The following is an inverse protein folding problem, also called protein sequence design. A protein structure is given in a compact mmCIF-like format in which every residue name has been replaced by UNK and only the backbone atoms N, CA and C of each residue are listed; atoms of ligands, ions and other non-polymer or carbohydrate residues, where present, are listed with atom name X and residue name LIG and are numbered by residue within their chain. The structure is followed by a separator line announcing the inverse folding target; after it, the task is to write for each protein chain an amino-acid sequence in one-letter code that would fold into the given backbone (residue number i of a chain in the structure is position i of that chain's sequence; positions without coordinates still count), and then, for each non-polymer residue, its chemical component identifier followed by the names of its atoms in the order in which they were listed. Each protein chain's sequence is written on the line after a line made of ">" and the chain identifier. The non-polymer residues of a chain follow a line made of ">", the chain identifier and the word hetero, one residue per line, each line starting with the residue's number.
data_IF_570625276407
#
_entry.id   IF_570625276407
#
_cell.length_a   1.000
_cell.length_b   1.000
_cell.length_c   1.000
_cell.angle_alpha   90.00
_cell.angle_beta   90.00
_cell.angle_gamma   90.00
#
_symmetry.space_group_name_H-M   'P 1'
#
loop_
_entity.id
_entity.type
_entity.pdbx_description
1 polymer ?
#
# COMPACT_ATOMS: atom_id res chain seq x y z
N UNK A 1 -13.23 -11.69 -3.22
CA UNK A 1 -14.39 -11.27 -2.68
C UNK A 1 -13.61 -10.02 -1.84
N UNK A 2 -13.83 -8.59 -2.21
CA UNK A 2 -13.09 -7.68 -1.69
C UNK A 2 -13.77 -6.80 -0.95
N UNK A 3 -13.52 -6.75 0.44
CA UNK A 3 -13.62 -6.37 1.83
C UNK A 3 -12.85 -5.25 1.49
N UNK A 4 -13.73 -3.58 2.10
CA UNK A 4 -13.01 -2.20 2.19
C UNK A 4 -12.90 -2.40 3.58
N UNK A 5 -11.81 -1.85 3.75
CA UNK A 5 -11.67 -1.42 5.58
C UNK A 5 -11.31 -2.72 6.81
N UNK A 6 -10.55 -3.90 5.88
CA UNK A 6 -10.86 -4.42 6.40
C UNK A 6 -9.80 -4.97 7.56
N UNK A 7 -10.03 -5.54 8.87
CA UNK A 7 -9.55 -5.37 10.48
C UNK A 7 -8.55 -6.35 9.63
N UNK A 8 -7.78 -6.38 9.97
CA UNK A 8 -6.17 -7.28 9.89
C UNK A 8 -6.05 -8.26 11.11
N UNK A 9 -5.77 -9.34 11.15
CA UNK A 9 -5.75 -10.00 12.65
C UNK A 9 -4.81 -9.01 13.72
N UNK A 10 -5.80 -9.35 14.89
CA UNK A 10 -4.92 -8.55 15.70
C UNK A 10 -4.19 -9.15 16.46
N UNK A 11 -2.79 -8.56 17.00
CA UNK A 11 -1.89 -8.60 17.89
C UNK A 11 -2.52 -7.46 18.61
N UNK A 12 -1.44 -7.99 19.99
CA UNK A 12 -0.90 -6.33 21.06
C UNK A 12 -0.08 -5.18 20.00
N UNK A 13 -0.78 -5.39 18.54
CA UNK A 13 0.15 -4.21 18.21
C UNK A 13 -1.27 -3.07 17.69
N UNK A 14 -0.94 -2.22 16.74
CA UNK A 14 -1.78 -1.43 16.01
C UNK A 14 -2.95 -1.64 15.36
N UNK A 15 -4.55 -1.12 15.52
CA UNK A 15 -5.08 -1.25 14.85
C UNK A 15 -5.14 -0.89 12.97
N UNK A 16 -4.40 -2.05 12.31
CA UNK A 16 -4.48 -1.70 11.21
C UNK A 16 -6.00 -2.14 10.26
N UNK A 17 -6.01 -1.50 9.26
CA UNK A 17 -6.91 -1.93 8.05
C UNK A 17 -6.73 -1.45 7.13
N UNK A 18 -6.64 -2.57 6.30
CA UNK A 18 -6.47 -2.51 4.47
C UNK A 18 -7.36 -2.05 3.68
N UNK A 19 -7.57 -1.05 3.31
CA UNK A 19 -8.64 0.04 2.66
C UNK A 19 -9.43 -0.51 1.66
N UNK A 20 -8.44 -2.08 0.73
CA UNK A 20 -9.16 -2.85 0.42
C UNK A 20 -8.77 -4.70 0.86
N UNK A 21 -8.94 -5.39 0.77
CA UNK A 21 -8.65 -6.66 0.75
C UNK A 21 -9.38 -7.78 0.01
N UNK A 22 -8.51 -8.50 -1.00
CA UNK A 22 -9.57 -9.40 -1.87
C UNK A 22 -9.04 -10.69 -1.31
N UNK A 23 -9.86 -11.35 -1.43
CA UNK A 23 -9.77 -12.65 -0.65
C UNK A 23 -10.07 -13.91 -1.55
N UNK A 24 -9.27 -15.14 -1.12
CA UNK A 24 -9.57 -16.18 -2.03
C UNK A 24 -10.72 -16.67 -1.40
N UNK A 25 -11.95 -17.33 -2.78
CA UNK A 25 -13.23 -17.92 -2.18
C UNK A 25 -12.67 -18.97 -1.98
N UNK A 26 -11.78 -19.94 -2.20
CA UNK A 26 -11.33 -21.70 -1.93
C UNK A 26 -10.70 -21.65 -0.74
N UNK A 27 -9.22 -20.68 -0.95
CA UNK A 27 -8.78 -20.63 0.77
C UNK A 27 -9.08 -19.79 1.85
N UNK A 28 -10.30 -18.88 1.59
CA UNK A 28 -10.62 -18.15 2.57
C UNK A 28 -9.77 -17.14 3.26
N UNK A 29 -8.84 -17.14 2.53
CA UNK A 29 -7.37 -16.21 3.12
C UNK A 29 -7.10 -15.10 2.27
N UNK A 30 -6.59 -13.84 2.44
CA UNK A 30 -6.33 -12.69 1.53
C UNK A 30 -5.41 -13.01 0.55
N UNK A 31 -5.60 -13.16 -0.16
CA UNK A 31 -4.62 -13.34 -1.70
C UNK A 31 -3.88 -11.73 -2.10
N UNK A 32 -4.67 -10.50 -1.98
CA UNK A 32 -4.06 -9.21 -2.28
C UNK A 32 -4.58 -8.41 -1.01
N UNK A 33 -3.66 -7.38 -0.32
CA UNK A 33 -4.10 -6.42 0.09
C UNK A 33 -3.58 -4.83 -0.77
N UNK A 34 -4.41 -3.95 -0.50
CA UNK A 34 -4.62 -2.57 -0.91
C UNK A 34 -4.64 -1.20 0.11
N UNK A 35 -3.17 -0.56 -0.33
CA UNK A 35 -3.81 0.94 0.75
C UNK A 35 -3.92 1.93 -0.46
N UNK A 36 -4.34 3.10 -0.20
CA UNK A 36 -4.75 4.23 -1.62
C UNK A 36 -4.62 4.87 -0.47
N UNK A 37 -3.52 6.04 -1.19
CA UNK A 37 -2.82 7.61 -0.59
C UNK A 37 -3.04 8.62 -1.45
N UNK A 38 -3.59 9.98 -0.91
CA UNK A 38 -3.29 11.16 -1.74
C UNK A 38 -2.02 11.35 -1.66
N UNK A 39 -1.46 11.80 -2.90
CA UNK A 39 0.04 12.29 -2.92
C UNK A 39 -0.12 13.73 -3.39
N UNK A 40 0.63 14.77 -2.53
CA UNK A 40 0.72 16.28 -3.16
C UNK A 40 2.20 16.74 -3.02
N UNK A 41 3.09 15.88 -3.26
CA UNK A 41 4.35 16.05 -4.03
C UNK A 41 5.25 16.49 -2.94
N UNK A 42 4.89 16.35 -1.56
CA UNK A 42 5.88 17.16 -0.53
C UNK A 42 6.74 15.29 0.03
N UNK A 43 7.76 15.98 0.91
CA UNK A 43 8.32 15.26 2.05
C UNK A 43 7.11 14.63 2.80
N UNK A 44 6.50 15.00 3.32
CA UNK A 44 5.09 14.88 4.18
C UNK A 44 4.14 13.82 3.33
N UNK A 45 4.05 13.97 1.85
CA UNK A 45 3.17 12.93 1.36
C UNK A 45 3.95 12.32 0.82
N UNK A 46 5.55 11.89 1.06
CA UNK A 46 6.39 10.81 0.98
C UNK A 46 6.23 10.29 2.49
N UNK A 47 6.21 10.55 3.71
CA UNK A 47 6.33 9.63 4.66
C UNK A 47 4.76 9.10 4.91
N UNK A 48 3.55 9.60 4.28
CA UNK A 48 2.67 8.91 4.19
C UNK A 48 2.33 7.65 3.83
N UNK A 49 2.91 7.70 2.36
CA UNK A 49 2.88 6.83 1.33
C UNK A 49 4.10 5.55 2.36
N UNK A 50 5.26 5.88 2.64
CA UNK A 50 6.10 4.93 3.29
C UNK A 50 5.24 4.17 4.76
N UNK A 51 4.28 5.56 5.88
CA UNK A 51 3.12 4.93 6.65
C UNK A 51 2.70 3.22 6.20
N UNK A 52 1.89 3.68 4.53
CA UNK A 52 0.99 2.76 3.95
C UNK A 52 1.78 1.55 3.86
N UNK A 53 2.99 1.94 3.50
CA UNK A 53 3.78 0.60 2.70
C UNK A 53 3.74 -0.28 4.52
N UNK A 54 3.98 0.63 5.36
CA UNK A 54 4.30 -0.29 6.46
C UNK A 54 2.89 -1.06 7.14
N UNK A 55 2.26 -0.09 6.90
CA UNK A 55 0.77 -1.06 6.97
C UNK A 55 0.70 -2.19 6.21
N UNK A 56 0.84 -2.13 4.89
CA UNK A 56 0.43 -3.07 3.89
C UNK A 56 1.71 -4.42 4.23
N UNK A 57 2.81 -4.11 4.71
CA UNK A 57 4.00 -4.95 4.96
C UNK A 57 3.52 -5.90 6.52
N UNK A 58 3.11 -4.68 7.45
CA UNK A 58 3.01 -5.37 8.86
C UNK A 58 1.60 -6.35 8.21
N UNK A 59 0.62 -5.90 7.87
CA UNK A 59 -0.50 -6.50 7.47
C UNK A 59 -0.47 -7.67 6.86
N UNK A 60 0.60 -8.08 6.43
CA UNK A 60 0.66 -9.38 5.54
C UNK A 60 1.79 -10.09 6.17
N UNK A 61 2.35 -10.06 7.36
CA UNK A 61 2.89 -10.43 8.19
C UNK A 61 1.71 -11.03 9.05
N UNK A 62 0.87 -10.32 9.55
CA UNK A 62 -0.24 -10.43 10.50
C UNK A 62 -1.19 -11.82 10.22
N UNK A 63 -1.18 -11.74 8.82
CA UNK A 63 -2.05 -12.61 7.95
C UNK A 63 -1.26 -13.84 7.82
N UNK A 64 0.13 -14.17 8.18
CA UNK A 64 0.54 -15.32 8.04
C UNK A 64 1.35 -15.22 6.91
N UNK A 65 1.83 -14.29 6.34
CA UNK A 65 2.77 -13.77 4.34
C UNK A 65 1.22 -14.74 3.23
N UNK A 66 0.21 -15.03 3.66
CA UNK A 66 -0.58 -15.39 3.33
C UNK A 66 -0.92 -14.68 1.41
N UNK A 67 -1.11 -12.98 1.88
CA UNK A 67 -1.54 -12.17 0.72
C UNK A 67 0.18 -13.01 -0.57
N UNK A 68 -0.29 -13.04 -1.92
CA UNK A 68 0.50 -12.95 -2.73
C UNK A 68 1.26 -11.35 -3.44
N UNK A 69 -0.01 -10.90 -3.25
CA UNK A 69 0.16 -9.37 -3.72
C UNK A 69 0.08 -8.22 -2.62
N UNK A 70 0.30 -7.51 -2.62
CA UNK A 70 0.52 -5.80 -2.33
C UNK A 70 0.26 -5.12 -2.53
N UNK A 71 -0.34 -4.08 -2.63
CA UNK A 71 -0.59 -2.67 -4.05
C UNK A 71 -0.74 -1.32 -3.19
N UNK A 72 0.61 -0.47 -3.22
CA UNK A 72 0.29 1.09 -3.08
C UNK A 72 -0.33 1.72 -3.88
N UNK A 73 -1.53 2.38 -3.84
CA UNK A 73 -1.65 3.00 -5.00
C UNK A 73 -2.04 4.47 -4.15
N UNK A 74 -0.82 4.79 -4.95
CA UNK A 74 -0.72 6.75 -4.71
C UNK A 74 -1.56 7.54 -5.52
N UNK A 75 -2.63 8.68 -5.32
CA UNK A 75 -3.13 9.54 -6.58
C UNK A 75 -2.86 10.87 -6.42
N UNK A 76 -2.98 11.74 -7.28
CA UNK A 76 -2.34 13.24 -6.88
C UNK A 76 -3.08 14.11 -8.10
N UNK A 77 -3.58 15.27 -7.71
CA UNK A 77 -4.20 16.23 -8.62
C UNK A 77 -3.23 16.91 -9.27
N UNK A 78 -3.28 16.72 -10.96
CA UNK A 78 -2.39 17.61 -11.39
C UNK A 78 -0.62 16.93 -11.81
N UNK A 79 -0.31 17.43 -12.27
CA UNK A 79 1.26 16.90 -12.37
C UNK A 79 2.19 17.34 -10.72
N UNK A 80 2.60 16.75 -9.89
CA UNK A 80 3.84 17.07 -8.78
C UNK A 80 4.91 16.25 -9.30
N UNK A 81 6.00 16.22 -8.55
CA UNK A 81 7.17 15.43 -8.22
C UNK A 81 6.41 13.88 -8.29
N UNK A 82 7.31 12.69 -8.24
CA UNK A 82 6.90 11.77 -8.44
C UNK A 82 7.20 11.49 -6.79
N UNK A 83 6.66 10.23 -6.22
CA UNK A 83 7.28 9.76 -4.95
C UNK A 83 8.58 8.92 -5.23
N UNK A 84 9.40 8.91 -4.10
CA UNK A 84 10.90 8.34 -4.18
C UNK A 84 10.64 6.87 -3.86
N UNK A 85 10.68 6.00 -5.07
CA UNK A 85 10.14 4.24 -5.03
C UNK A 85 11.06 3.61 -4.39
N UNK A 86 12.58 4.29 -4.53
CA UNK A 86 13.80 3.52 -3.97
C UNK A 86 14.04 3.50 -2.49
N UNK A 87 13.24 4.30 -1.34
CA UNK A 87 12.90 4.08 -0.45
C UNK A 87 11.60 2.93 0.08
N UNK A 88 10.77 2.78 -0.71
CA UNK A 88 9.67 1.80 -0.93
C UNK A 88 10.42 0.31 -0.83
N UNK A 89 11.10 0.11 -1.98
CA UNK A 89 12.06 -0.87 -2.01
C UNK A 89 12.63 -1.55 -1.16
N UNK A 90 13.94 0.03 -0.46
CA UNK A 90 14.62 -0.70 0.45
C UNK A 90 13.62 -0.85 1.56
N UNK A 91 12.42 -0.54 2.09
CA UNK A 91 11.61 -1.11 2.92
C UNK A 91 10.98 -2.49 2.68
N UNK A 92 10.79 -2.75 1.76
CA UNK A 92 10.15 -3.95 1.53
C UNK A 92 11.83 -4.95 1.40
N UNK A 93 12.89 -4.79 0.63
CA UNK A 93 13.99 -5.81 0.74
C UNK A 93 14.58 -5.91 2.54
N UNK A 94 14.87 -4.48 3.31
CA UNK A 94 15.23 -4.76 4.49
C UNK A 94 14.36 -5.19 5.60
N UNK A 95 13.32 -4.73 5.86
CA UNK A 95 12.15 -4.83 6.78
C UNK A 95 12.18 -3.53 7.50
N UNK A 96 11.21 -3.93 8.33
CA UNK A 96 11.65 -2.68 9.72
C UNK A 96 11.27 -2.85 11.02
N UNK A 97 10.92 -2.03 12.15
CA UNK A 97 10.66 -1.80 13.55
C UNK A 97 9.60 -1.09 13.10
N UNK A 98 8.41 -1.10 13.20
CA UNK A 98 7.07 -1.03 13.66
C UNK A 98 7.03 0.12 15.00
N UNK A 99 6.04 0.63 15.15
CA UNK A 99 5.58 1.91 15.93
C UNK A 99 5.09 0.90 17.69
N UNK A 100 4.88 -0.36 17.28
CA UNK A 100 4.38 -0.78 18.69
C UNK A 100 5.89 -1.49 18.97
N UNK A 101 7.00 -1.70 18.16
CA UNK A 101 8.04 -2.55 18.28
C UNK A 101 8.37 -3.59 17.48
N UNK A 102 7.58 -4.13 16.90
CA UNK A 102 7.26 -5.47 16.50
C UNK A 102 8.23 -5.30 15.20
N UNK A 103 9.17 -6.28 15.02
CA UNK A 103 9.94 -6.70 13.65
C UNK A 103 9.33 -7.30 12.89
N UNK A 104 8.74 -6.33 11.39
CA UNK A 104 8.50 -6.68 10.29
C UNK A 104 9.87 -7.14 9.21
N UNK A 105 9.99 -8.30 8.93
CA UNK A 105 10.62 -9.05 8.37
C UNK A 105 10.99 -8.84 6.80
N UNK A 106 11.50 -9.18 5.91
CA UNK A 106 12.22 -8.48 4.59
C UNK A 106 10.73 -9.73 3.92
N UNK A 107 10.00 -9.41 3.03
CA UNK A 107 9.33 -10.05 2.03
C UNK A 107 10.15 -11.11 1.16
N UNK A 108 9.58 -12.69 0.77
CA UNK A 108 10.66 -12.82 -0.07
C UNK A 108 9.80 -13.66 -1.35
N UNK A 109 7.98 -14.18 -0.79
CA UNK A 109 7.34 -14.81 -1.70
C UNK A 109 5.88 -13.85 -2.10
N UNK A 110 6.08 -12.88 -2.06
CA UNK A 110 5.14 -11.34 -2.00
C UNK A 110 5.31 -10.45 -3.13
N UNK A 111 4.69 -9.93 -4.19
CA UNK A 111 4.77 -9.23 -5.21
C UNK A 111 4.59 -7.68 -4.47
N UNK A 112 5.04 -6.89 -4.81
CA UNK A 112 4.77 -5.68 -4.14
C UNK A 112 4.52 -4.58 -5.04
N UNK A 113 3.69 -3.88 -5.94
CA UNK A 113 3.53 -3.22 -6.60
C UNK A 113 3.08 -1.54 -6.18
N UNK A 114 3.43 -0.86 -6.86
CA UNK A 114 3.03 0.92 -6.65
C UNK A 114 2.44 1.04 -7.91
N UNK A 115 1.52 1.44 -7.57
CA UNK A 115 0.63 2.00 -8.58
C UNK A 115 0.59 3.85 -8.25
N UNK A 116 0.32 4.67 -9.45
CA UNK A 116 0.18 5.83 -9.56
C UNK A 116 -0.71 6.19 -10.31
N UNK A 117 -1.56 7.36 -10.18
CA UNK A 117 -3.15 7.79 -11.02
C UNK A 117 -2.88 9.47 -10.66
N UNK A 118 -2.71 9.21 -12.10
CA UNK A 118 -2.30 11.36 -12.07
C UNK A 118 -4.50 11.65 -12.63
N UNK A 119 -4.54 12.86 -11.82
CA UNK A 119 -5.79 12.93 -12.20
C UNK A 119 -5.85 14.27 -12.50
N UNK A 120 -6.23 15.04 -13.67
CA UNK A 120 -6.54 16.17 -13.66
C UNK A 120 -8.18 16.55 -13.54
N UNK A 121 -7.84 18.09 -12.98
CA UNK A 121 -9.85 18.71 -12.68
C UNK A 121 -10.11 19.27 -13.79
N UNK A 122 -11.62 18.77 -14.75
CA UNK A 122 -11.83 19.00 -15.51
C UNK A 122 -12.93 20.70 -15.06
N UNK A 123 -13.63 21.48 -15.95
CA UNK A 123 -13.86 23.14 -15.71
C UNK A 123 -15.18 22.23 -14.61
N UNK A 124 -15.57 20.74 -14.69
CA UNK A 124 -16.84 20.83 -14.43
C UNK A 124 -16.40 20.08 -12.92
N UNK A 125 -14.87 20.23 -12.41
CA UNK A 125 -14.93 20.11 -10.89
C UNK A 125 -14.68 18.19 -10.61
N UNK A 126 -14.84 17.55 -11.78
CA UNK A 126 -14.74 16.48 -12.07
C UNK A 126 -13.08 15.97 -11.89
N UNK A 127 -13.01 14.59 -11.22
CA UNK A 127 -11.61 14.26 -11.82
C UNK A 127 -11.79 13.59 -12.75
N UNK A 128 -10.46 13.61 -13.87
CA UNK A 128 -10.42 13.24 -14.73
C UNK A 128 -8.66 12.06 -14.70
N UNK A 129 -8.98 10.39 -15.06
CA UNK A 129 -7.72 10.23 -15.10
C UNK A 129 -6.89 10.15 -16.16
N UNK A 130 -6.05 10.82 -16.28
CA UNK A 130 -4.84 11.56 -17.37
C UNK A 130 -3.48 10.76 -17.44
N UNK A 131 -3.65 9.73 -16.18
CA UNK A 131 -2.23 8.78 -16.66
C UNK A 131 -2.24 7.90 -15.34
N UNK A 132 -1.94 6.36 -15.80
CA UNK A 132 -1.94 5.56 -14.48
C UNK A 132 -0.30 5.12 -15.20
N UNK A 133 0.33 4.64 -14.16
CA UNK A 133 1.49 3.79 -13.96
C UNK A 133 1.80 2.77 -13.21
N UNK A 134 2.16 1.94 -13.28
CA UNK A 134 2.05 0.68 -12.27
C UNK A 134 3.61 0.00 -12.44
N UNK A 135 4.28 -0.11 -10.94
CA UNK A 135 5.80 -0.96 -11.15
C UNK A 135 5.84 -1.95 -10.26
N UNK A 136 6.34 -2.96 -10.45
CA UNK A 136 6.89 -3.67 -9.28
C UNK A 136 7.99 -3.29 -8.62
N UNK A 137 7.80 -3.10 -6.97
CA UNK A 137 9.10 -2.88 -6.69
C UNK A 137 9.52 -4.34 -5.87
N UNK A 138 8.97 -5.35 -5.37
CA UNK A 138 9.78 -6.71 -5.06
C UNK A 138 8.56 -7.68 -5.99
#
# INVERSE_FOLDING_TARGET
>A
MAVAECPVPMTHGADIRADSTWFSRTQRTPDVLIEFERFDGTDRGQKKLDEKLCNLLEASMRWGDAPSVLILSAWNKGVVSAPNKEVFAQRCRQGFKSSVGAQVPSLRNTAVLFSRFIFEIECSGTLLLKQMRCERLL
#
